data_IF_076086547562
#
_entry.id   IF_076086547562
#
_cell.length_a   1.000
_cell.length_b   1.000
_cell.length_c   1.000
_cell.angle_alpha   90.00
_cell.angle_beta   90.00
_cell.angle_gamma   90.00
#
_symmetry.space_group_name_H-M   'P 1'
#
loop_
_entity.id
_entity.type
_entity.pdbx_description
1 polymer ?
#
# COMPACT_ATOMS: atom_id res chain seq x y z
N UNK A 1 12.58 59.47 35.26
CA UNK A 1 12.81 58.48 35.50
C UNK A 1 12.31 57.50 36.24
N UNK A 2 11.75 56.48 35.64
CA UNK A 2 11.14 55.44 36.33
C UNK A 2 12.52 54.26 37.08
N UNK A 3 12.20 54.61 37.94
CA UNK A 3 13.06 53.83 39.18
C UNK A 3 13.79 52.67 38.62
N UNK A 4 14.12 51.91 38.37
CA UNK A 4 14.91 50.75 38.33
C UNK A 4 14.28 49.87 39.13
N UNK A 5 12.96 48.83 38.77
CA UNK A 5 12.85 47.76 40.01
C UNK A 5 13.61 47.05 40.50
N UNK A 6 13.53 46.98 42.02
CA UNK A 6 14.59 45.62 43.04
C UNK A 6 13.76 44.67 42.82
N UNK A 7 14.88 43.50 42.23
CA UNK A 7 15.21 42.41 42.31
C UNK A 7 15.21 41.89 44.13
N UNK A 8 13.56 41.76 44.74
CA UNK A 8 13.50 41.20 45.78
C UNK A 8 14.57 39.57 45.86
N UNK A 9 14.32 39.16 47.17
CA UNK A 9 15.27 38.09 47.32
C UNK A 9 14.19 36.77 47.15
N UNK A 10 12.75 37.14 47.42
CA UNK A 10 11.73 36.49 47.05
C UNK A 10 11.62 36.79 45.96
N UNK A 11 11.64 37.23 45.17
CA UNK A 11 11.35 37.77 43.32
C UNK A 11 12.55 36.28 42.88
N UNK A 12 13.54 36.36 42.86
CA UNK A 12 14.37 35.56 43.03
C UNK A 12 14.45 33.82 42.81
N UNK A 13 13.50 33.59 44.53
CA UNK A 13 12.87 32.47 44.49
C UNK A 13 11.89 31.81 43.77
N UNK A 14 11.03 32.61 43.46
CA UNK A 14 9.95 32.50 42.75
C UNK A 14 10.23 31.81 41.00
N UNK A 15 11.21 33.01 40.86
CA UNK A 15 12.20 32.99 39.63
C UNK A 15 12.91 31.50 39.39
N UNK A 16 13.65 31.08 40.18
CA UNK A 16 14.27 29.45 40.18
C UNK A 16 13.31 28.64 40.43
N UNK A 17 11.87 28.85 41.60
CA UNK A 17 10.69 27.74 41.51
C UNK A 17 10.59 27.19 39.80
N UNK A 18 9.36 28.75 39.40
CA UNK A 18 8.93 28.38 38.17
C UNK A 18 10.49 27.68 36.85
N UNK A 19 11.51 28.37 36.92
CA UNK A 19 12.43 27.75 36.04
C UNK A 19 12.40 26.14 36.55
N UNK A 20 12.61 25.45 37.91
CA UNK A 20 12.65 24.24 38.19
C UNK A 20 11.21 23.37 37.62
N UNK A 21 10.15 24.23 37.70
CA UNK A 21 8.94 23.68 37.42
C UNK A 21 9.47 23.80 35.94
N UNK A 22 9.26 24.19 34.92
CA UNK A 22 9.60 24.31 33.71
C UNK A 22 10.32 23.04 33.24
N UNK A 23 11.69 22.74 33.61
CA UNK A 23 12.79 22.25 33.54
C UNK A 23 12.71 20.47 33.51
N UNK A 24 11.81 21.00 34.85
CA UNK A 24 11.13 19.58 35.17
C UNK A 24 9.46 18.67 34.46
N UNK A 25 8.81 19.91 33.65
CA UNK A 25 7.86 19.55 33.18
C UNK A 25 8.19 18.96 31.82
N UNK A 26 9.43 20.32 31.20
CA UNK A 26 9.98 19.88 30.26
C UNK A 26 10.67 18.22 29.78
N UNK A 27 11.14 17.87 30.54
CA UNK A 27 11.48 16.85 31.35
C UNK A 27 11.08 15.54 30.97
N UNK A 28 9.79 15.82 31.70
CA UNK A 28 8.48 14.67 31.95
C UNK A 28 8.03 14.31 30.41
N UNK A 29 8.00 15.77 29.68
CA UNK A 29 7.55 15.39 28.25
C UNK A 29 8.15 14.82 27.32
N UNK A 30 9.59 15.06 27.20
CA UNK A 30 10.86 14.51 26.70
C UNK A 30 10.71 13.28 26.48
N UNK A 31 10.47 12.88 28.16
CA UNK A 31 10.82 11.22 28.94
C UNK A 31 9.61 10.08 28.03
N UNK A 32 8.46 11.03 27.98
CA UNK A 32 7.22 10.44 27.64
C UNK A 32 6.97 10.72 25.94
N UNK A 33 7.56 11.10 24.86
CA UNK A 33 7.32 11.73 23.90
C UNK A 33 7.91 10.35 23.11
N UNK A 34 7.03 10.28 22.05
CA UNK A 34 7.68 9.80 21.02
C UNK A 34 8.84 10.22 20.09
N UNK A 35 9.26 11.23 20.11
CA UNK A 35 10.91 11.70 19.74
C UNK A 35 12.12 11.01 20.11
N UNK A 36 11.50 10.17 21.71
CA UNK A 36 12.76 9.74 22.79
C UNK A 36 12.68 8.13 21.90
N UNK A 37 11.92 7.81 21.66
CA UNK A 37 11.55 6.40 21.40
C UNK A 37 11.67 6.10 19.93
N UNK A 38 12.06 7.42 19.11
CA UNK A 38 12.43 7.37 17.85
C UNK A 38 13.53 7.14 17.75
N UNK A 39 14.41 5.69 17.13
CA UNK A 39 15.34 5.61 16.51
C UNK A 39 15.50 5.56 14.97
N UNK A 40 16.36 5.71 14.22
CA UNK A 40 16.89 6.14 13.09
C UNK A 40 18.34 6.06 13.00
N UNK A 41 18.73 5.14 11.64
CA UNK A 41 20.28 4.54 11.51
C UNK A 41 20.11 4.51 10.02
N UNK A 42 20.33 6.25 9.82
CA UNK A 42 20.52 6.27 8.05
C UNK A 42 21.90 5.84 7.86
N UNK A 43 21.92 4.99 6.20
CA UNK A 43 22.68 4.32 5.43
C UNK A 43 24.46 5.38 5.57
N UNK A 44 25.42 4.40 6.12
CA UNK A 44 26.82 4.87 5.51
C UNK A 44 26.85 5.80 4.63
N UNK A 45 26.48 5.48 3.21
CA UNK A 45 26.49 6.05 1.99
C UNK A 45 25.53 5.78 1.11
N UNK A 46 24.82 6.87 0.60
CA UNK A 46 23.79 6.58 -0.38
C UNK A 46 23.93 5.16 -1.35
N UNK A 47 22.49 4.70 -1.17
CA UNK A 47 22.70 3.58 -2.32
C UNK A 47 22.26 3.55 -3.72
N UNK A 48 23.26 3.31 -4.72
CA UNK A 48 23.15 3.45 -6.23
C UNK A 48 21.51 3.03 -6.40
N UNK A 49 21.40 3.52 -7.04
CA UNK A 49 19.81 2.74 -8.15
C UNK A 49 20.01 1.62 -8.79
N UNK A 50 19.20 0.64 -9.10
CA UNK A 50 18.93 -1.02 -9.64
C UNK A 50 19.54 -0.89 -10.78
N UNK A 51 20.12 -1.43 -11.66
CA UNK A 51 19.91 -1.84 -13.16
C UNK A 51 19.53 -2.84 -13.30
N UNK A 52 18.18 -2.41 -14.25
CA UNK A 52 16.85 -3.81 -15.31
C UNK A 52 17.59 -4.62 -15.46
N UNK A 53 17.31 -5.81 -15.05
CA UNK A 53 17.71 -7.41 -15.39
C UNK A 53 17.59 -7.17 -17.43
N UNK A 54 18.26 -7.64 -17.69
CA UNK A 54 18.25 -7.67 -19.28
C UNK A 54 17.58 -9.19 -19.73
N UNK A 55 17.97 -10.22 -19.28
CA UNK A 55 17.81 -11.48 -19.54
C UNK A 55 16.55 -12.68 -18.56
N UNK A 56 15.87 -13.19 -19.22
CA UNK A 56 15.11 -14.70 -18.09
C UNK A 56 15.74 -15.69 -18.06
N UNK A 57 16.63 -15.02 -16.23
CA UNK A 57 17.03 -16.61 -15.85
C UNK A 57 16.38 -17.98 -16.15
N UNK A 58 17.24 -19.43 -15.95
CA UNK A 58 16.03 -20.42 -16.36
C UNK A 58 15.91 -21.35 -15.21
N UNK A 59 16.83 -21.09 -14.03
CA UNK A 59 17.04 -21.54 -13.10
C UNK A 59 16.83 -20.19 -11.47
N UNK A 60 16.25 -20.40 -10.46
CA UNK A 60 16.22 -19.44 -9.07
C UNK A 60 16.55 -20.11 -7.85
N UNK A 61 16.93 -19.87 -7.24
CA UNK A 61 17.59 -19.88 -5.79
C UNK A 61 17.39 -19.12 -4.70
N UNK A 62 17.07 -19.77 -3.46
CA UNK A 62 16.77 -18.43 -2.53
C UNK A 62 17.91 -18.12 -2.11
N UNK A 63 18.27 -16.85 -1.99
CA UNK A 63 19.44 -16.01 -1.41
C UNK A 63 19.05 -15.50 -0.31
N UNK A 64 18.24 -15.33 0.09
CA UNK A 64 17.89 -14.82 1.49
C UNK A 64 16.57 -14.83 1.79
N UNK A 65 15.86 -14.57 3.07
CA UNK A 65 14.69 -14.14 3.68
C UNK A 65 14.70 -13.65 4.69
N UNK A 66 13.12 -12.77 5.20
CA UNK A 66 13.84 -11.88 6.11
C UNK A 66 12.21 -11.94 6.55
N UNK A 67 11.52 -11.46 7.92
CA UNK A 67 10.26 -11.01 8.24
C UNK A 67 10.20 -9.86 7.51
N UNK A 68 8.57 -9.97 7.17
CA UNK A 68 7.96 -8.40 6.52
C UNK A 68 6.66 -8.57 6.64
N UNK A 69 6.10 -8.73 8.19
CA UNK A 69 4.43 -9.22 8.11
C UNK A 69 3.73 -7.38 7.52
N UNK A 70 4.31 -6.78 7.85
CA UNK A 70 3.86 -5.28 7.78
C UNK A 70 4.05 -4.48 6.12
N UNK A 71 4.57 -5.73 5.44
CA UNK A 71 3.81 -5.05 3.26
C UNK A 71 3.15 -6.18 3.16
N UNK A 72 2.73 -5.84 2.46
CA UNK A 72 1.43 -6.33 1.49
C UNK A 72 1.79 -7.25 0.62
N UNK A 73 2.79 -6.26 -0.14
CA UNK A 73 3.97 -6.78 -1.51
C UNK A 73 5.20 -6.22 -1.25
N UNK A 74 6.27 -7.05 -2.11
CA UNK A 74 7.61 -6.65 -2.03
C UNK A 74 7.66 -5.16 -2.51
N UNK A 75 8.08 -4.38 -1.37
CA UNK A 75 8.68 -3.32 -1.15
C UNK A 75 9.86 -2.87 -1.90
N UNK A 76 10.17 -2.33 -2.65
CA UNK A 76 11.57 -1.53 -3.44
C UNK A 76 11.39 -0.64 -3.86
N UNK A 77 12.52 0.18 -3.93
CA UNK A 77 12.55 1.84 -3.58
C UNK A 77 13.68 2.20 -3.95
N UNK A 78 14.12 3.42 -4.37
CA UNK A 78 15.78 4.17 -4.16
C UNK A 78 16.95 3.28 -4.07
N UNK A 79 17.03 1.63 -4.48
CA UNK A 79 17.99 0.88 -4.74
C UNK A 79 17.93 -0.15 -3.77
N UNK A 80 16.95 -0.01 -2.57
CA UNK A 80 16.55 -0.84 -1.52
C UNK A 80 15.42 -2.19 -1.52
N UNK A 81 15.08 -3.00 -1.27
CA UNK A 81 14.32 -3.72 -0.56
C UNK A 81 13.84 -3.32 0.52
N UNK A 82 12.42 -3.06 0.94
CA UNK A 82 12.28 -2.95 2.02
C UNK A 82 11.55 -3.63 2.80
N UNK A 83 11.13 -3.74 4.17
CA UNK A 83 11.13 -4.85 5.01
C UNK A 83 10.16 -3.79 6.12
N UNK A 84 9.23 -4.70 6.90
CA UNK A 84 8.41 -4.00 8.14
C UNK A 84 8.22 -5.09 9.08
N UNK A 85 8.51 -5.10 10.17
CA UNK A 85 8.10 -6.10 11.22
C UNK A 85 8.21 -5.87 12.37
N UNK A 86 7.21 -6.25 13.29
CA UNK A 86 7.23 -5.32 14.55
C UNK A 86 7.05 -3.82 14.49
N UNK A 87 7.84 -3.21 15.14
CA UNK A 87 8.02 -1.57 15.07
C UNK A 87 8.86 -1.09 13.94
N UNK A 88 9.89 -2.52 13.72
CA UNK A 88 10.95 -1.58 12.58
C UNK A 88 10.52 -1.53 11.12
N UNK A 89 10.86 -0.93 10.73
CA UNK A 89 11.44 -0.57 8.95
C UNK A 89 12.75 -0.38 8.44
N UNK A 90 13.13 -1.57 7.69
CA UNK A 90 14.17 -1.82 7.16
C UNK A 90 14.71 -1.72 6.20
N UNK A 91 15.72 -0.73 5.58
CA UNK A 91 16.39 -0.93 4.24
C UNK A 91 17.00 -2.05 3.95
N UNK A 92 16.92 -2.94 3.13
CA UNK A 92 18.23 -3.90 2.44
C UNK A 92 18.82 -3.93 1.58
N UNK A 93 20.10 -4.55 1.11
CA UNK A 93 21.05 -4.85 0.13
C UNK A 93 19.91 -5.90 -0.96
N UNK A 94 19.17 -5.92 -2.02
CA UNK A 94 18.78 -6.62 -2.41
C UNK A 94 19.42 -8.32 -2.86
N UNK A 95 20.67 -7.59 -2.83
CA UNK A 95 21.68 -9.42 -3.60
C UNK A 95 21.63 -9.72 -1.73
N UNK A 96 21.85 -9.00 -0.79
CA UNK A 96 22.69 -10.06 0.37
C UNK A 96 21.63 -9.86 1.25
N UNK A 97 20.51 -9.01 1.30
CA UNK A 97 19.47 -9.09 2.57
C UNK A 97 20.44 -8.27 3.81
N UNK A 98 21.14 -7.85 3.87
CA UNK A 98 21.76 -6.89 4.92
C UNK A 98 21.10 -5.78 5.00
N UNK A 99 21.00 -5.26 6.31
CA UNK A 99 20.27 -3.89 6.63
C UNK A 99 21.48 -2.73 6.33
N UNK A 100 21.06 -2.01 5.64
CA UNK A 100 21.46 -0.63 4.88
C UNK A 100 21.26 0.52 5.85
N UNK A 101 20.01 0.50 6.55
CA UNK A 101 19.69 1.39 7.55
C UNK A 101 18.15 1.26 7.73
N UNK A 102 18.13 1.79 8.95
CA UNK A 102 16.55 1.26 10.21
C UNK A 102 16.35 3.03 10.73
N UNK A 103 14.30 2.66 10.26
CA UNK A 103 13.97 3.32 11.29
C UNK A 103 12.50 2.96 12.12
N UNK A 104 12.70 2.98 13.54
CA UNK A 104 11.58 2.27 14.41
C UNK A 104 10.96 3.71 15.46
N UNK A 105 9.65 3.86 15.50
CA UNK A 105 9.09 4.71 17.22
C UNK A 105 8.96 3.83 17.70
N UNK A 106 9.17 2.64 18.47
CA UNK A 106 8.95 2.09 19.21
C UNK A 106 7.37 1.34 20.01
N UNK A 107 6.25 1.55 18.61
CA UNK A 107 5.34 1.04 18.82
C UNK A 107 5.55 0.37 17.25
N UNK A 108 4.26 -0.76 17.92
CA UNK A 108 4.31 -1.58 16.51
C UNK A 108 3.42 -0.96 15.35
N UNK A 109 4.09 -1.47 13.83
CA UNK A 109 3.36 -0.38 12.59
C UNK A 109 2.22 -1.01 12.48
N UNK A 110 1.45 -0.22 11.68
CA UNK A 110 0.61 -0.58 10.84
C UNK A 110 0.68 -1.02 9.43
N UNK A 111 1.89 -0.54 9.55
CA UNK A 111 1.78 -0.72 7.79
C UNK A 111 3.11 -0.29 7.21
N UNK A 112 3.68 -0.85 6.15
CA UNK A 112 4.66 -0.23 5.55
C UNK A 112 4.29 -0.13 3.46
N UNK A 113 4.70 0.66 3.25
CA UNK A 113 4.97 1.43 1.74
C UNK A 113 5.75 2.07 1.11
N UNK A 114 5.73 2.36 -0.20
CA UNK A 114 6.79 2.91 -0.62
C UNK A 114 5.70 4.17 -1.80
N UNK A 115 6.20 5.36 -2.43
CA UNK A 115 6.52 6.46 -2.63
C UNK A 115 7.14 7.00 -3.71
N UNK A 116 7.38 6.96 -4.86
CA UNK A 116 8.14 7.85 -5.83
C UNK A 116 9.52 7.23 -4.94
N UNK A 117 10.72 7.97 -4.23
CA UNK A 117 12.22 7.89 -3.50
C UNK A 117 11.74 7.19 -2.48
N UNK A 118 10.88 7.21 -1.24
CA UNK A 118 10.75 7.05 -0.15
C UNK A 118 9.74 5.78 0.04
N UNK A 119 10.64 5.05 1.35
CA UNK A 119 10.01 4.25 2.29
C UNK A 119 8.78 4.77 3.40
N UNK A 120 7.83 4.22 3.45
CA UNK A 120 6.90 4.92 4.30
C UNK A 120 6.24 4.09 5.52
N UNK A 121 6.42 4.37 6.80
CA UNK A 121 6.19 3.54 7.49
C UNK A 121 5.00 4.56 8.27
N UNK A 122 4.01 3.62 8.52
CA UNK A 122 2.70 4.16 9.37
C UNK A 122 2.58 3.32 10.53
N UNK A 123 2.41 4.57 11.85
CA UNK A 123 2.17 4.02 12.88
C UNK A 123 0.95 4.13 13.64
N UNK A 124 0.83 3.83 14.64
CA UNK A 124 -0.71 4.06 15.49
C UNK A 124 -0.15 5.45 16.49
N UNK A 125 -0.98 6.18 16.81
CA UNK A 125 -1.73 7.32 17.90
C UNK A 125 -2.86 6.76 18.34
N UNK A 126 -3.18 7.90 19.36
CA UNK A 126 -4.55 8.04 19.79
C UNK A 126 -5.52 8.13 19.25
N UNK A 127 -5.14 8.45 18.10
CA UNK A 127 -6.43 8.67 16.66
C UNK A 127 -6.54 7.70 15.69
N UNK A 128 -6.07 6.60 15.80
CA UNK A 128 -5.79 5.30 14.81
C UNK A 128 -3.93 5.50 14.12
N UNK A 129 -4.11 3.99 13.02
CA UNK A 129 -2.74 4.55 12.16
C UNK A 129 -2.64 5.63 11.37
N UNK A 130 -2.35 6.71 11.77
CA UNK A 130 -2.03 7.98 10.94
C UNK A 130 -0.74 8.31 11.25
N UNK A 131 -0.22 8.31 11.71
CA UNK A 131 1.14 8.50 11.74
C UNK A 131 2.54 8.00 10.94
N UNK A 132 2.47 9.13 9.75
CA UNK A 132 3.10 8.54 8.58
C UNK A 132 4.61 9.16 8.42
N UNK A 133 5.55 8.38 8.52
CA UNK A 133 6.94 8.99 8.28
C UNK A 133 7.72 8.28 6.44
N UNK A 134 7.86 9.40 6.15
CA UNK A 134 8.47 9.51 5.35
C UNK A 134 10.13 8.69 5.20
N UNK A 135 10.77 7.88 4.44
CA UNK A 135 12.16 7.60 5.14
C UNK A 135 13.04 7.46 3.31
N UNK A 136 13.53 8.82 3.03
CA UNK A 136 14.46 8.65 1.65
C UNK A 136 15.40 7.04 1.77
N UNK A 137 14.76 6.17 0.64
CA UNK A 137 15.01 5.13 0.39
C UNK A 137 16.68 4.62 0.35
N UNK A 138 16.93 5.78 -0.87
CA UNK A 138 18.83 5.88 -0.14
C UNK A 138 19.75 6.03 0.80
N UNK A 139 19.32 6.65 0.93
CA UNK A 139 20.37 7.24 2.32
C UNK A 139 19.32 6.62 3.55
N UNK A 140 18.65 6.20 3.62
CA UNK A 140 17.83 6.42 5.08
C UNK A 140 17.42 7.33 6.46
N UNK A 141 17.43 8.33 5.24
CA UNK A 141 16.95 9.96 6.23
C UNK A 141 16.00 10.07 6.20
N UNK A 142 15.31 11.04 7.12
CA UNK A 142 14.10 11.53 7.14
C UNK A 142 13.65 12.30 6.48
N UNK A 143 12.26 12.19 5.99
CA UNK A 143 12.03 13.01 4.95
C UNK A 143 10.52 13.32 5.51
N UNK A 144 9.64 13.64 4.72
CA UNK A 144 8.08 14.71 4.89
C UNK A 144 7.50 13.22 5.82
N UNK A 145 6.34 13.88 6.91
CA UNK A 145 5.80 13.36 7.90
C UNK A 145 4.42 14.08 7.77
N UNK A 146 3.69 12.73 8.21
CA UNK A 146 2.09 13.47 8.14
C UNK A 146 1.92 12.40 9.52
N UNK A 147 0.26 13.49 9.94
CA UNK A 147 -0.12 13.06 11.34
C UNK A 147 -1.70 13.23 10.78
N UNK A 148 -2.53 11.99 11.45
CA UNK A 148 -4.07 12.12 10.15
C UNK A 148 -4.64 11.22 11.45
N UNK A 149 -6.16 11.53 11.25
CA UNK A 149 -7.51 10.75 11.92
C UNK A 149 -7.46 9.39 10.95
N UNK A 150 -7.13 8.04 11.14
CA UNK A 150 -7.83 6.68 10.97
C UNK A 150 -7.93 5.87 11.50
N UNK A 151 -8.80 4.96 11.10
CA UNK A 151 -8.92 3.57 12.00
C UNK A 151 -7.76 3.03 12.30
N UNK A 152 -8.19 2.04 13.66
CA UNK A 152 -6.99 1.40 14.41
C UNK A 152 -6.40 0.45 13.29
N UNK A 153 -7.01 -0.18 12.60
CA UNK A 153 -6.37 -0.67 11.13
C UNK A 153 -6.36 -0.14 10.01
N UNK A 154 -5.11 -0.09 8.74
CA UNK A 154 -5.52 0.27 7.93
C UNK A 154 -4.58 -0.82 6.79
N UNK A 155 -5.10 -0.52 5.43
CA UNK A 155 -4.43 -1.28 4.29
C UNK A 155 -4.13 -0.67 3.50
N UNK A 156 -2.72 -0.53 3.39
CA UNK A 156 -2.03 0.27 2.66
C UNK A 156 -1.72 -0.09 0.99
N UNK A 157 -2.11 0.70 -0.16
CA UNK A 157 -1.44 0.43 -1.46
C UNK A 157 -0.93 1.89 -2.09
N UNK A 158 0.14 1.68 -3.18
CA UNK A 158 0.63 2.60 -3.79
C UNK A 158 0.47 2.21 -5.02
N UNK A 159 0.43 3.39 -5.92
CA UNK A 159 0.42 3.09 -7.31
C UNK A 159 2.31 3.67 -7.89
N UNK A 160 3.47 3.85 -6.83
CA UNK A 160 4.41 4.43 -7.40
C UNK A 160 4.52 5.87 -6.95
N UNK A 161 3.37 6.59 -7.47
CA UNK A 161 3.32 8.37 -7.13
C UNK A 161 2.63 8.42 -5.98
N UNK A 162 1.17 7.79 -5.36
CA UNK A 162 0.96 8.00 -4.72
C UNK A 162 0.61 6.96 -3.52
N UNK A 163 -0.01 6.99 -1.81
CA UNK A 163 -0.37 5.99 -1.27
C UNK A 163 -1.75 6.26 -0.84
N UNK A 164 -2.32 5.54 -1.00
CA UNK A 164 -3.80 5.03 -0.10
C UNK A 164 -3.94 4.49 1.22
N UNK A 165 -3.95 4.82 1.60
CA UNK A 165 -4.39 4.50 3.28
C UNK A 165 -5.93 4.60 3.45
N UNK A 166 -6.26 3.21 3.52
CA UNK A 166 -7.96 3.26 4.24
C UNK A 166 -8.15 2.05 4.95
N UNK A 167 -9.08 2.12 5.98
CA UNK A 167 -9.81 0.96 6.89
C UNK A 167 -11.23 1.14 6.69
N UNK A 168 -12.20 0.23 8.01
CA UNK A 168 -13.25 0.46 7.73
C UNK A 168 -14.45 1.28 7.42
N UNK A 169 -13.91 2.53 7.90
CA UNK A 169 -14.44 3.80 8.11
C UNK A 169 -14.02 4.87 7.56
N UNK A 170 -12.74 4.83 6.93
CA UNK A 170 -11.95 5.81 6.70
C UNK A 170 -10.96 5.69 5.67
N UNK A 171 -10.48 6.44 4.29
CA UNK A 171 -9.66 6.32 3.52
C UNK A 171 -8.99 8.11 3.38
N UNK A 172 -7.74 8.16 3.15
CA UNK A 172 -7.12 9.19 2.91
C UNK A 172 -5.96 8.87 1.46
N UNK A 173 -5.87 9.37 0.39
CA UNK A 173 -4.80 9.11 -0.52
C UNK A 173 -3.82 10.32 0.11
N UNK A 174 -2.99 10.12 -0.37
CA UNK A 174 -1.74 11.16 0.08
C UNK A 174 -0.50 10.73 -1.27
N UNK A 175 -0.24 11.95 -1.54
CA UNK A 175 1.02 13.02 -2.70
C UNK A 175 2.38 11.79 -2.31
N UNK A 176 3.17 11.90 -2.59
CA UNK A 176 4.65 11.73 -2.50
C UNK A 176 5.06 12.37 -1.48
N UNK A 177 4.81 13.32 -1.16
CA UNK A 177 5.29 14.32 -0.02
C UNK A 177 4.58 14.31 1.15
N UNK A 178 3.12 13.07 1.37
CA UNK A 178 2.62 12.83 2.02
C UNK A 178 1.37 14.03 2.75
N UNK A 179 1.52 15.02 1.58
CA UNK A 179 0.40 15.83 1.30
C UNK A 179 -1.12 15.26 1.37
N UNK A 180 -1.89 15.22 1.69
CA UNK A 180 -3.24 14.49 1.28
C UNK A 180 -4.32 15.18 0.40
N UNK A 181 -4.59 14.74 -0.75
CA UNK A 181 -5.17 14.65 -2.02
C UNK A 181 -6.43 14.03 -1.49
N UNK A 182 -6.90 13.62 -1.31
CA UNK A 182 -8.29 12.99 -1.01
C UNK A 182 -8.58 12.37 0.53
N UNK A 183 -9.56 12.95 1.13
CA UNK A 183 -10.16 12.18 2.23
C UNK A 183 -11.68 12.13 2.05
N UNK A 184 -12.31 11.08 2.71
CA UNK A 184 -13.57 10.40 2.48
C UNK A 184 -13.68 9.49 3.69
N UNK A 185 -14.85 9.28 3.98
CA UNK A 185 -15.52 8.43 5.03
C UNK A 185 -15.63 9.29 6.61
N UNK A 186 -16.01 8.87 7.51
CA UNK A 186 -16.13 8.97 8.96
C UNK A 186 -14.90 10.37 9.30
N UNK A 187 -15.25 11.60 9.97
CA UNK A 187 -14.61 12.85 10.45
C UNK A 187 -14.84 12.83 12.13
N UNK A 188 -14.16 12.92 13.19
CA UNK A 188 -14.44 12.93 14.54
C UNK A 188 -15.05 14.39 14.59
N UNK A 189 -14.91 15.31 13.81
CA UNK A 189 -14.91 16.69 13.76
C UNK A 189 -15.22 16.99 12.28
N UNK A 190 -16.34 18.03 12.60
CA UNK A 190 -16.65 18.22 10.68
C UNK A 190 -16.02 19.89 11.44
N UNK A 191 -14.73 20.46 10.55
CA UNK A 191 -14.20 21.50 10.88
C UNK A 191 -14.52 22.52 10.05
N UNK A 192 -15.19 22.14 9.02
CA UNK A 192 -15.92 23.51 7.99
C UNK A 192 -17.14 23.61 7.93
N UNK A 193 -18.20 24.50 8.42
CA UNK A 193 -19.26 24.56 8.11
C UNK A 193 -19.95 24.18 6.60
N UNK A 194 -21.13 23.24 6.84
CA UNK A 194 -21.86 23.09 5.28
C UNK A 194 -21.12 21.69 4.79
N UNK A 195 -19.83 21.33 5.49
CA UNK A 195 -19.85 19.68 4.87
C UNK A 195 -20.48 18.74 5.45
N UNK A 196 -21.34 18.29 4.54
CA UNK A 196 -22.24 17.15 5.12
C UNK A 196 -21.46 16.09 6.42
N UNK A 197 -21.93 15.49 7.35
CA UNK A 197 -21.21 14.45 8.08
C UNK A 197 -21.35 13.33 6.81
N UNK A 198 -20.10 12.55 6.66
CA UNK A 198 -19.77 11.62 5.88
C UNK A 198 -20.65 10.34 6.28
N UNK A 199 -21.09 9.65 5.31
CA UNK A 199 -21.89 8.35 5.45
C UNK A 199 -21.15 7.58 6.13
N UNK A 200 -22.00 7.06 7.44
CA UNK A 200 -21.48 6.04 8.22
C UNK A 200 -21.36 4.46 7.43
N UNK A 201 -20.84 4.45 6.07
CA UNK A 201 -20.43 3.44 5.42
C UNK A 201 -19.67 2.74 6.05
N UNK A 202 -19.28 1.17 5.90
CA UNK A 202 -18.35 0.62 6.25
C UNK A 202 -17.66 0.03 4.83
N UNK A 203 -16.38 0.94 4.85
CA UNK A 203 -15.96 0.40 3.45
C UNK A 203 -15.01 -1.00 3.32
N UNK A 204 -15.57 -1.21 2.04
CA UNK A 204 -14.92 -2.90 2.21
C UNK A 204 -13.98 -3.16 1.19
N UNK A 205 -13.65 -2.73 0.58
CA UNK A 205 -12.81 -2.61 -0.75
C UNK A 205 -12.28 -1.33 -1.36
N UNK A 206 -10.62 -1.01 -1.91
CA UNK A 206 -10.59 0.06 -1.83
C UNK A 206 -9.09 0.25 -2.85
N UNK A 207 -9.09 0.84 -4.03
CA UNK A 207 -8.21 0.87 -4.73
C UNK A 207 -7.80 2.40 -5.20
N UNK A 208 -6.20 2.52 -5.98
CA UNK A 208 -6.65 4.23 -6.24
C UNK A 208 -4.95 3.65 -7.45
N UNK A 209 -5.68 5.24 -8.14
CA UNK A 209 -4.78 5.67 -9.22
C UNK A 209 -4.26 7.49 -8.79
N UNK A 210 -3.17 7.59 -9.49
CA UNK A 210 -2.35 8.97 -9.36
C UNK A 210 -3.35 10.28 -9.06
N UNK A 211 -4.81 10.04 -9.50
CA UNK A 211 -5.99 11.40 -9.35
C UNK A 211 -6.70 10.70 -8.91
N UNK A 212 -7.51 9.52 -8.83
CA UNK A 212 -8.88 8.82 -8.68
C UNK A 212 -8.79 7.72 -7.39
N UNK A 213 -9.53 7.62 -6.69
CA UNK A 213 -10.00 6.56 -5.52
C UNK A 213 -11.41 5.85 -6.00
N UNK A 214 -11.35 4.43 -6.24
CA UNK A 214 -12.72 3.93 -5.99
C UNK A 214 -13.02 3.10 -4.80
N UNK A 215 -13.80 3.31 -3.95
CA UNK A 215 -14.26 2.87 -2.88
C UNK A 215 -15.45 2.16 -3.23
N UNK A 216 -15.33 0.38 -2.58
CA UNK A 216 -16.62 -0.26 -2.19
C UNK A 216 -17.25 0.08 -1.14
N UNK A 217 -18.80 0.18 -0.48
CA UNK A 217 -19.26 0.70 0.49
C UNK A 217 -20.35 -0.27 0.84
N UNK A 218 -20.54 -0.72 2.21
CA UNK A 218 -21.54 -1.37 2.88
C UNK A 218 -22.53 -0.09 3.54
N UNK A 219 -23.74 0.35 2.99
CA UNK A 219 -24.17 1.52 4.18
C UNK A 219 -24.90 1.00 4.68
N UNK A 220 -25.60 1.84 6.05
CA UNK A 220 -26.71 1.46 7.02
C UNK A 220 -28.27 1.86 6.04
N UNK A 221 -28.83 0.77 6.05
CA UNK A 221 -30.14 0.60 5.49
C UNK A 221 -30.15 0.13 4.24
N UNK A 222 -29.28 0.06 3.65
CA UNK A 222 -29.17 -0.65 2.60
C UNK A 222 -28.72 -2.00 2.00
N UNK A 223 -29.38 -2.45 1.51
CA UNK A 223 -29.30 -4.28 1.32
C UNK A 223 -28.14 -4.99 0.14
N UNK A 224 -27.75 -3.73 -0.55
CA UNK A 224 -26.64 -4.22 -1.70
C UNK A 224 -25.81 -2.57 -1.41
N UNK A 225 -24.02 -3.50 -1.78
CA UNK A 225 -22.73 -2.60 -1.76
C UNK A 225 -23.14 -1.55 -2.88
N UNK A 226 -22.32 -0.10 -2.49
CA UNK A 226 -22.58 0.89 -3.80
C UNK A 226 -21.18 1.41 -3.68
N UNK A 227 -20.62 1.41 -4.93
CA UNK A 227 -19.19 1.77 -5.39
C UNK A 227 -19.72 3.01 -5.64
N UNK A 228 -18.63 4.02 -5.34
CA UNK A 228 -18.24 5.25 -5.07
C UNK A 228 -16.68 5.67 -5.30
N UNK A 229 -16.55 6.52 -6.56
CA UNK A 229 -15.52 7.04 -7.06
C UNK A 229 -15.35 8.38 -6.60
N UNK A 230 -14.73 8.09 -6.26
CA UNK A 230 -13.37 9.63 -5.87
C UNK A 230 -12.93 10.17 -6.87
N UNK A 231 -12.81 11.91 -7.04
CA UNK A 231 -11.67 12.54 -8.21
C UNK A 231 -11.29 13.72 -7.18
N UNK A 232 -9.73 14.03 -7.10
CA UNK A 232 -9.24 14.53 -6.43
C UNK A 232 -9.99 16.84 -6.83
N UNK A 233 -10.08 17.50 -6.27
CA UNK A 233 -10.45 18.59 -6.53
C UNK A 233 -9.72 19.77 -5.75
N UNK A 234 -10.53 20.64 -5.52
CA UNK A 234 -9.68 21.75 -4.86
C UNK A 234 -9.20 21.53 -3.36
N UNK A 235 -10.40 21.04 -2.80
CA UNK A 235 -10.44 20.85 -1.23
C UNK A 235 -9.90 19.20 -1.49
N UNK A 236 -8.98 19.08 -0.42
CA UNK A 236 -8.79 17.75 -0.17
C UNK A 236 -10.40 16.53 0.54
N UNK A 237 -10.88 17.14 1.21
CA UNK A 237 -11.62 17.02 2.18
C UNK A 237 -12.87 17.21 1.23
N UNK A 238 -12.91 17.26 0.01
CA UNK A 238 -13.99 17.60 -0.46
C UNK A 238 -14.04 17.39 -2.14
N UNK A 239 -13.65 15.80 -2.09
CA UNK A 239 -13.57 15.65 -3.42
C UNK A 239 -14.62 15.30 -4.74
N UNK A 240 -14.05 15.21 -5.67
CA UNK A 240 -15.48 15.01 -6.44
C UNK A 240 -16.40 13.45 -6.32
N UNK A 241 -17.70 13.44 -6.16
CA UNK A 241 -17.83 12.06 -5.87
C UNK A 241 -19.03 11.46 -6.73
N UNK A 242 -18.79 10.26 -7.37
CA UNK A 242 -20.05 9.57 -7.91
C UNK A 242 -20.14 8.21 -7.34
N UNK A 243 -21.57 7.85 -7.34
CA UNK A 243 -21.85 6.73 -6.39
C UNK A 243 -22.80 6.31 -7.38
N UNK A 244 -22.54 4.76 -7.61
CA UNK A 244 -22.77 3.80 -8.08
C UNK A 244 -23.63 2.90 -7.70
N UNK A 245 -24.75 2.47 -7.58
CA UNK A 245 -25.26 1.31 -7.07
C UNK A 245 -25.14 0.05 -7.59
N UNK A 246 -24.89 -1.07 -7.00
CA UNK A 246 -24.64 -2.23 -7.66
C UNK A 246 -26.08 -2.82 -6.91
N UNK A 247 -27.40 -3.27 -7.78
CA UNK A 247 -27.93 -3.86 -7.67
C UNK A 247 -28.14 -5.20 -7.51
N UNK A 248 -28.33 -6.63 -6.44
CA UNK A 248 -28.07 -7.47 -6.12
C UNK A 248 -26.79 -7.92 -6.06
N UNK A 249 -26.04 -7.03 -5.77
CA UNK A 249 -24.73 -7.29 -4.68
C UNK A 249 -24.98 -7.09 -3.52
N UNK A 250 -25.20 -7.70 -2.47
CA UNK A 250 -25.48 -7.83 -0.91
C UNK A 250 -24.20 -7.78 -0.39
N UNK A 251 -24.44 -6.58 0.84
CA UNK A 251 -23.47 -5.73 1.18
C UNK A 251 -22.28 -6.99 2.55
N UNK A 252 -22.96 -8.17 2.21
CA UNK A 252 -21.75 -9.02 2.78
C UNK A 252 -21.23 -10.01 1.96
N UNK A 253 -21.13 -9.82 0.39
CA UNK A 253 -20.91 -10.28 -0.82
C UNK A 253 -19.50 -10.14 -1.03
N UNK A 254 -18.58 -11.08 -1.76
CA UNK A 254 -17.06 -10.63 -1.57
C UNK A 254 -16.61 -9.82 -2.93
N UNK A 255 -17.37 -8.77 -3.38
CA UNK A 255 -17.57 -8.04 -4.40
C UNK A 255 -16.49 -6.89 -4.03
N UNK A 256 -14.98 -6.31 -4.86
CA UNK A 256 -14.05 -5.94 -3.91
C UNK A 256 -13.56 -5.43 -5.93
N UNK A 257 -13.13 -3.81 -5.39
CA UNK A 257 -12.28 -3.13 -6.27
C UNK A 257 -11.30 -3.40 -6.34
N UNK A 258 -10.67 -4.11 -7.81
CA UNK A 258 -9.78 -4.75 -8.45
C UNK A 258 -8.51 -3.36 -8.24
N UNK A 259 -9.10 -2.42 -9.52
CA UNK A 259 -7.70 -1.77 -10.27
C UNK A 259 -8.75 -0.18 -10.28
N UNK A 260 -8.13 0.76 -10.15
CA UNK A 260 -8.21 2.22 -10.74
C UNK A 260 -7.51 2.65 -11.87
N UNK A 261 -7.56 3.43 -13.05
CA UNK A 261 -7.33 4.18 -13.77
C UNK A 261 -7.73 5.56 -13.25
N UNK A 262 -6.84 6.63 -14.26
CA UNK A 262 -7.78 7.95 -14.00
C UNK A 262 -9.00 8.01 -14.17
N UNK A 263 -9.66 7.48 -15.05
CA UNK A 263 -10.95 7.73 -15.54
C UNK A 263 -11.60 6.45 -15.30
N UNK A 264 -11.30 4.97 -14.91
CA UNK A 264 -12.07 4.03 -14.94
C UNK A 264 -11.98 3.05 -13.78
N UNK A 265 -12.86 2.37 -12.98
CA UNK A 265 -12.50 1.50 -11.84
C UNK A 265 -13.00 0.19 -12.50
N UNK A 266 -11.85 -0.74 -12.20
CA UNK A 266 -11.93 -2.67 -12.23
C UNK A 266 -12.91 -3.49 -11.11
N UNK A 267 -13.84 -3.60 -11.54
CA UNK A 267 -14.69 -4.35 -10.04
C UNK A 267 -15.19 -5.43 -10.47
N UNK A 268 -14.42 -6.52 -8.90
CA UNK A 268 -15.56 -7.94 -9.22
C UNK A 268 -16.68 -7.66 -8.85
N UNK A 269 -17.73 -8.54 -9.30
CA UNK A 269 -18.90 -8.80 -9.21
C UNK A 269 -19.35 -10.01 -8.72
N UNK A 270 -20.00 -10.63 -7.71
CA UNK A 270 -20.25 -12.81 -8.01
C UNK A 270 -21.96 -12.30 -8.22
N UNK A 271 -22.47 -12.04 -8.32
CA UNK A 271 -24.06 -11.77 -8.88
C UNK A 271 -24.32 -11.12 -10.08
N UNK A 272 -25.01 -11.70 -11.41
CA UNK A 272 -25.86 -13.06 -10.93
C UNK A 272 -25.10 -13.84 -11.48
N UNK A 273 -23.74 -13.31 -12.19
CA UNK A 273 -22.76 -14.44 -12.55
C UNK A 273 -21.28 -13.64 -12.44
N UNK A 274 -20.25 -14.41 -11.53
CA UNK A 274 -19.15 -13.96 -11.14
C UNK A 274 -18.34 -13.04 -12.49
N UNK A 275 -18.17 -11.70 -12.20
CA UNK A 275 -17.63 -11.35 -13.54
C UNK A 275 -17.05 -10.07 -12.95
N UNK A 276 -15.69 -9.29 -14.05
CA UNK A 276 -14.99 -8.21 -13.56
C UNK A 276 -15.85 -7.10 -14.53
N UNK A 277 -16.48 -6.25 -14.33
CA UNK A 277 -17.24 -5.11 -14.65
C UNK A 277 -15.64 -3.29 -14.58
N UNK A 278 -15.86 -3.43 -16.01
CA UNK A 278 -15.21 -2.06 -15.82
C UNK A 278 -16.35 -0.58 -15.86
N UNK A 279 -15.83 0.40 -15.17
CA UNK A 279 -17.07 1.20 -15.16
C UNK A 279 -16.40 2.57 -15.10
N UNK A 280 -16.95 3.60 -15.88
CA UNK A 280 -16.11 4.82 -15.92
C UNK A 280 -16.96 5.93 -15.22
N UNK A 281 -15.89 6.99 -15.42
CA UNK A 281 -16.30 8.14 -14.36
C UNK A 281 -17.75 8.68 -14.15
N UNK A 282 -18.18 8.56 -15.32
CA UNK A 282 -19.63 8.43 -15.25
C UNK A 282 -20.57 7.40 -13.95
N UNK A 283 -19.72 6.58 -14.09
CA UNK A 283 -20.86 5.63 -13.48
C UNK A 283 -21.37 4.46 -14.28
N UNK A 284 -20.92 4.49 -15.17
CA UNK A 284 -21.40 3.35 -16.30
C UNK A 284 -20.62 2.01 -16.41
N UNK A 285 -21.24 0.89 -16.49
CA UNK A 285 -20.26 -0.16 -17.17
C UNK A 285 -19.92 0.13 -18.68
N UNK A 286 -18.78 -0.23 -18.96
CA UNK A 286 -17.90 0.23 -20.45
C UNK A 286 -17.83 -1.14 -20.99
N UNK A 287 -17.70 -2.26 -19.94
CA UNK A 287 -16.99 -3.62 -20.37
C UNK A 287 -17.39 -4.67 -19.13
N UNK A 288 -17.24 -5.75 -19.62
CA UNK A 288 -17.67 -7.10 -18.41
C UNK A 288 -17.01 -8.18 -19.15
N UNK A 289 -16.41 -8.80 -18.13
CA UNK A 289 -15.54 -9.93 -18.48
C UNK A 289 -15.54 -11.00 -17.12
N UNK A 290 -16.66 -12.07 -17.97
CA UNK A 290 -17.03 -13.19 -17.36
C UNK A 290 -16.15 -14.05 -16.58
N UNK A 291 -16.52 -14.16 -15.64
CA UNK A 291 -15.59 -15.69 -14.97
C UNK A 291 -15.97 -17.26 -15.11
N UNK A 292 -15.03 -17.97 -15.29
CA UNK A 292 -15.57 -18.94 -15.22
C UNK A 292 -16.36 -19.81 -13.85
N UNK A 293 -15.67 -19.55 -13.00
CA UNK A 293 -16.22 -19.47 -11.21
C UNK A 293 -15.75 -18.48 -10.52
N UNK A 294 -16.23 -18.17 -9.31
CA UNK A 294 -15.94 -17.50 -8.60
C UNK A 294 -14.67 -17.59 -7.69
N UNK A 295 -13.62 -16.14 -8.03
CA UNK A 295 -12.68 -16.64 -7.10
C UNK A 295 -12.11 -17.14 -5.75
N UNK A 296 -11.52 -17.43 -5.71
CA UNK A 296 -10.95 -18.26 -4.27
C UNK A 296 -10.98 -16.69 -3.09
N UNK A 297 -11.14 -17.39 -1.57
CA UNK A 297 -10.70 -16.14 -0.61
C UNK A 297 -9.48 -15.22 -0.79
N UNK A 298 -8.66 -16.00 -1.39
CA UNK A 298 -6.98 -15.72 -1.44
C UNK A 298 -6.65 -14.93 -3.03
N UNK A 299 -6.92 -13.52 -3.39
CA UNK A 299 -6.99 -12.63 -4.17
C UNK A 299 -5.75 -12.08 -3.74
N UNK A 300 -5.27 -11.70 -4.92
CA UNK A 300 -3.97 -10.02 -5.03
C UNK A 300 -3.95 -9.76 -6.45
N UNK A 301 -3.41 -8.38 -6.45
CA UNK A 301 -3.52 -7.58 -7.63
C UNK A 301 -2.11 -6.98 -7.56
N UNK A 302 -1.30 -6.73 -8.36
CA UNK A 302 -0.23 -6.57 -8.76
C UNK A 302 -0.23 -5.29 -10.44
N UNK A 303 0.21 -4.00 -10.09
CA UNK A 303 0.58 -3.27 -11.23
C UNK A 303 1.98 -2.92 -11.85
N UNK A 304 2.35 -3.62 -12.90
CA UNK A 304 3.65 -3.52 -13.62
C UNK A 304 3.61 -3.70 -14.72
N UNK A 305 4.76 -2.82 -14.97
CA UNK A 305 5.02 -1.61 -16.48
C UNK A 305 3.50 -1.24 -17.01
N UNK A 306 2.81 -1.38 -18.05
CA UNK A 306 1.51 -1.17 -18.30
C UNK A 306 0.47 -2.64 -18.56
N UNK A 307 0.65 -3.03 -17.69
CA UNK A 307 -0.31 -4.14 -16.95
C UNK A 307 -0.60 -4.29 -15.97
N UNK A 308 -1.96 -4.20 -15.41
CA UNK A 308 -2.51 -4.78 -14.03
C UNK A 308 -2.66 -6.35 -14.06
N UNK A 309 -2.24 -7.45 -13.30
CA UNK A 309 -2.59 -8.44 -12.97
C UNK A 309 -3.40 -8.76 -11.74
N UNK A 310 -4.69 -9.57 -11.86
CA UNK A 310 -5.34 -9.72 -10.52
C UNK A 310 -5.73 -11.52 -10.74
N UNK A 311 -4.81 -11.64 -9.40
CA UNK A 311 -4.98 -13.22 -9.08
C UNK A 311 -6.46 -13.65 -8.61
N UNK A 312 -7.13 -14.88 -9.13
CA UNK A 312 -8.34 -15.40 -8.76
C UNK A 312 -8.22 -16.24 -7.82
N UNK A 313 -6.87 -17.02 -7.49
CA UNK A 313 -6.84 -18.23 -6.60
C UNK A 313 -6.38 -19.19 -7.78
N UNK A 314 -6.47 -19.50 -8.48
CA UNK A 314 -5.71 -20.66 -9.74
C UNK A 314 -5.43 -19.79 -11.51
N UNK A 315 -5.95 -18.70 -11.28
CA UNK A 315 -5.84 -18.05 -12.14
C UNK A 315 -5.14 -16.87 -12.50
N UNK A 316 -4.85 -15.68 -13.73
CA UNK A 316 -4.64 -14.29 -13.62
C UNK A 316 -5.36 -13.88 -14.40
N UNK A 317 -6.09 -12.87 -14.34
CA UNK A 317 -6.50 -11.92 -15.22
C UNK A 317 -5.75 -10.87 -15.96
N UNK A 318 -5.38 -10.39 -17.12
CA UNK A 318 -4.50 -9.39 -17.22
C UNK A 318 -5.02 -8.43 -18.21
N UNK A 319 -5.33 -7.02 -17.24
CA UNK A 319 -5.53 -6.03 -18.18
C UNK A 319 -4.46 -4.90 -18.31
N UNK A 320 -5.01 -4.24 -19.31
CA UNK A 320 -3.80 -2.86 -19.93
C UNK A 320 -4.39 -1.52 -18.43
N UNK A 321 -3.16 -1.01 -18.29
CA UNK A 321 -2.99 -0.25 -16.99
C UNK A 321 -3.75 0.69 -17.10
N UNK A 322 -4.01 1.62 -18.33
CA UNK A 322 -4.76 2.70 -18.66
C UNK A 322 -6.00 2.25 -18.72
N UNK A 323 -6.39 1.87 -19.55
CA UNK A 323 -7.59 1.66 -19.97
C UNK A 323 -8.79 0.58 -18.82
N UNK A 324 -7.71 0.00 -18.20
CA UNK A 324 -8.21 -1.25 -17.70
C UNK A 324 -8.90 -2.40 -18.47
N UNK A 325 -8.49 -2.40 -19.92
CA UNK A 325 -9.12 -3.44 -20.71
C UNK A 325 -8.24 -4.50 -20.61
N UNK A 326 -9.72 -5.84 -20.64
CA UNK A 326 -8.96 -6.96 -20.60
C UNK A 326 -8.69 -7.42 -22.00
N UNK A 327 -6.62 -8.39 -21.66
CA UNK A 327 -6.42 -8.68 -22.43
C UNK A 327 -6.49 -10.00 -22.38
N UNK A 328 -5.98 -11.09 -21.77
CA UNK A 328 -5.93 -12.33 -21.92
C UNK A 328 -5.83 -12.76 -20.31
N UNK A 329 -6.56 -14.22 -20.15
CA UNK A 329 -6.33 -14.86 -19.06
C UNK A 329 -5.11 -16.35 -18.67
N UNK A 330 -4.22 -16.00 -18.15
CA UNK A 330 -3.38 -17.20 -17.45
C UNK A 330 -3.91 -18.32 -16.87
N UNK A 331 -4.32 -19.35 -17.25
CA UNK A 331 -4.70 -20.44 -16.15
C UNK A 331 -3.75 -21.50 -16.29
N UNK A 332 -4.37 -22.88 -15.60
CA UNK A 332 -2.99 -24.10 -15.17
C UNK A 332 -2.91 -24.47 -16.73
N UNK A 333 -1.35 -24.43 -16.73
CA UNK A 333 -1.11 -24.73 -17.81
C UNK A 333 0.23 -26.02 -17.59
N UNK A 334 0.01 -27.22 -18.00
CA UNK A 334 1.20 -28.17 -17.77
C UNK A 334 0.83 -29.02 -16.73
N UNK A 335 -0.15 -28.68 -15.93
CA UNK A 335 -1.09 -29.48 -14.68
C UNK A 335 -0.04 -28.58 -13.41
N UNK A 336 -0.12 -27.39 -13.78
CA UNK A 336 0.26 -26.25 -12.78
C UNK A 336 -0.84 -24.88 -12.87
N UNK A 337 -1.08 -24.55 -11.82
CA UNK A 337 -1.75 -23.67 -11.97
C UNK A 337 -1.45 -22.29 -11.44
N UNK A 338 -1.17 -20.94 -11.75
CA UNK A 338 -0.63 -19.73 -10.90
C UNK A 338 -1.01 -19.89 -9.49
N UNK A 339 -0.51 -19.39 -8.96
CA UNK A 339 0.21 -19.06 -7.09
C UNK A 339 0.02 -17.73 -6.38
N UNK A 340 -0.25 -16.80 -7.20
CA UNK A 340 -0.22 -15.21 -7.16
C UNK A 340 -0.24 -14.70 -8.80
N UNK A 341 -0.37 -13.03 -8.14
CA UNK A 341 0.01 -12.35 -9.53
C UNK A 341 0.62 -12.61 -10.25
N UNK A 342 1.12 -11.78 -11.34
CA UNK A 342 2.38 -11.96 -12.40
C UNK A 342 3.79 -10.59 -11.76
N UNK A 343 4.58 -10.74 -11.95
CA UNK A 343 5.49 -9.65 -12.04
C UNK A 343 6.28 -9.35 -13.30
N UNK A 344 6.64 -8.30 -14.20
CA UNK A 344 7.56 -7.88 -15.31
C UNK A 344 9.14 -7.84 -14.91
N UNK A 345 9.69 -9.20 -15.91
CA UNK A 345 11.30 -9.43 -16.10
C UNK A 345 11.68 -9.16 -17.50
N UNK A 346 12.78 -8.48 -18.07
CA UNK A 346 12.82 -8.47 -18.71
C UNK A 346 12.40 -8.03 -20.45
N UNK A 347 10.87 -7.53 -19.74
CA UNK A 347 9.85 -7.29 -21.27
C UNK A 347 8.65 -8.60 -21.09
N UNK A 348 9.01 -9.77 -19.97
CA UNK A 348 8.38 -10.87 -20.16
C UNK A 348 7.19 -11.20 -19.01
N UNK A 349 6.18 -11.31 -18.98
CA UNK A 349 5.16 -11.90 -17.80
C UNK A 349 5.78 -12.86 -17.46
N UNK A 350 6.21 -12.58 -15.87
CA UNK A 350 6.44 -13.74 -14.98
C UNK A 350 5.00 -13.97 -13.76
N UNK A 351 4.57 -15.21 -13.98
CA UNK A 351 3.63 -15.87 -13.26
C UNK A 351 4.13 -16.93 -12.51
N UNK A 352 3.96 -16.46 -11.13
CA UNK A 352 4.65 -17.95 -10.03
C UNK A 352 3.37 -19.02 -10.34
N UNK A 353 4.36 -20.19 -10.60
CA UNK A 353 3.37 -21.60 -10.30
C UNK A 353 4.31 -22.62 -9.31
N UNK A 354 3.92 -23.21 -9.01
CA UNK A 354 4.16 -24.39 -7.38
C UNK A 354 6.25 -24.68 -7.98
N UNK A 355 6.18 -24.86 -9.13
CA UNK A 355 8.04 -25.41 -9.52
C UNK A 355 8.67 -24.11 -9.74
N UNK A 356 8.32 -23.50 -10.16
CA UNK A 356 9.01 -21.94 -10.21
C UNK A 356 7.76 -21.12 -10.98
N UNK A 357 8.60 -20.40 -11.99
CA UNK A 357 7.99 -19.33 -12.78
C UNK A 357 7.73 -19.70 -14.20
N UNK A 358 6.79 -19.34 -14.85
CA UNK A 358 6.33 -19.47 -16.10
C UNK A 358 6.14 -18.61 -16.38
N UNK A 359 6.64 -18.19 -17.98
CA UNK A 359 6.97 -16.22 -18.59
C UNK A 359 5.95 -16.93 -19.60
N UNK A 360 5.39 -15.56 -19.82
CA UNK A 360 4.32 -14.96 -20.96
C UNK A 360 4.90 -13.88 -21.68
N UNK A 361 4.21 -13.60 -22.87
CA UNK A 361 4.55 -12.55 -23.94
C UNK A 361 3.58 -12.02 -22.82
N UNK A 362 4.10 -10.42 -22.51
CA UNK A 362 3.05 -9.63 -22.13
C UNK A 362 2.03 -9.00 -22.78
N UNK A 363 1.85 -9.10 -24.21
CA UNK A 363 0.98 -8.56 -25.17
C UNK A 363 -0.03 -9.81 -25.38
N UNK A 364 0.09 -11.19 -26.10
CA UNK A 364 -0.31 -11.99 -26.99
C UNK A 364 -0.71 -12.90 -25.34
N UNK A 365 -0.23 -13.06 -23.79
CA UNK A 365 -0.31 -14.32 -23.23
C UNK A 365 0.22 -15.49 -23.83
N UNK A 366 1.08 -15.32 -24.87
CA UNK A 366 1.22 -16.52 -25.13
C UNK A 366 2.73 -16.62 -23.90
N UNK A 367 2.69 -18.43 -24.04
CA UNK A 367 3.38 -18.89 -23.06
C UNK A 367 5.05 -19.47 -23.83
N UNK A 368 5.83 -19.05 -23.12
CA UNK A 368 7.53 -19.12 -23.45
C UNK A 368 8.47 -20.26 -22.98
N UNK A 369 8.60 -19.93 -21.50
CA UNK A 369 9.55 -20.59 -20.94
C UNK A 369 9.35 -21.06 -19.86
N UNK A 370 9.89 -21.85 -18.90
CA UNK A 370 9.65 -22.05 -17.41
C UNK A 370 10.61 -21.95 -16.40
N UNK A 371 10.71 -21.32 -15.76
CA UNK A 371 11.92 -20.98 -14.68
C UNK A 371 11.86 -21.80 -13.05
N UNK A 372 13.01 -22.51 -13.66
CA UNK A 372 13.06 -23.47 -12.05
C UNK A 372 13.04 -22.98 -10.92
N UNK A 373 12.07 -23.30 -9.80
CA UNK A 373 12.64 -22.78 -8.50
C UNK A 373 11.98 -24.27 -7.77
N UNK A 374 13.26 -24.34 -6.79
CA UNK A 374 12.53 -25.40 -5.34
C UNK A 374 12.20 -24.26 -4.68
N UNK A 375 10.08 -24.15 -4.35
CA UNK A 375 9.79 -23.68 -3.47
C UNK A 375 9.11 -24.48 -2.07
N UNK A 376 9.27 -24.51 -1.55
CA UNK A 376 8.48 -24.99 -0.29
C UNK A 376 7.02 -24.35 -0.47
N UNK A 377 6.06 -25.69 0.00
CA UNK A 377 4.35 -25.23 0.14
C UNK A 377 4.08 -23.97 0.83
N UNK A 378 3.08 -23.18 -0.30
CA UNK A 378 2.90 -21.97 0.49
C UNK A 378 1.27 -21.79 0.17
N UNK A 379 0.90 -21.32 1.44
CA UNK A 379 -0.93 -21.67 1.86
C UNK A 379 -1.49 -19.93 1.78
N UNK A 380 -0.66 -18.69 0.94
CA UNK A 380 -1.21 -17.97 0.62
C UNK A 380 -0.80 -17.66 -0.72
N UNK A 381 -0.94 -16.45 -1.67
CA UNK A 381 -0.68 -15.65 -2.37
C UNK A 381 0.83 -15.39 -2.54
N UNK A 382 1.36 -16.18 -3.72
CA UNK A 382 2.80 -15.27 -3.97
C UNK A 382 3.23 -13.98 -4.47
N UNK A 383 3.56 -13.08 -4.09
CA UNK A 383 3.24 -12.10 -4.41
C UNK A 383 4.60 -11.21 -5.06
N UNK A 384 5.45 -11.79 -6.31
CA UNK A 384 6.29 -11.04 -6.96
C UNK A 384 6.73 -10.06 -7.42
N UNK A 385 8.01 -9.21 -7.05
CA UNK A 385 7.91 -8.19 -7.44
C UNK A 385 9.59 -8.46 -7.96
N UNK A 386 10.72 -7.32 -9.12
CA UNK A 386 11.92 -7.26 -9.03
C UNK A 386 12.25 -5.96 -7.97
N UNK A 387 13.87 -6.33 -7.78
CA UNK A 387 15.13 -5.70 -7.31
C UNK A 387 16.27 -5.49 -8.22
N UNK A 388 16.24 -4.79 -9.59
CA UNK A 388 17.14 -4.76 -10.23
C UNK A 388 17.15 -6.49 -11.20
N UNK A 389 17.77 -6.78 -10.61
CA UNK A 389 18.12 -8.80 -11.16
C UNK A 389 17.54 -10.11 -10.14
N UNK A 390 17.47 -9.33 -8.88
CA UNK A 390 16.64 -10.17 -8.05
C UNK A 390 15.21 -10.19 -8.09
N UNK A 391 15.04 -11.28 -7.89
CA UNK A 391 13.05 -11.63 -8.25
C UNK A 391 12.73 -11.83 -6.52
N UNK A 392 11.92 -11.19 -6.23
CA UNK A 392 11.53 -11.27 -4.81
C UNK A 392 10.46 -11.84 -4.52
N UNK A 393 9.75 -12.43 -3.98
CA UNK A 393 8.38 -13.10 -3.23
C UNK A 393 7.59 -12.40 -2.08
N UNK A 394 6.95 -11.70 -1.82
CA UNK A 394 5.80 -11.90 -0.58
C UNK A 394 4.77 -13.23 -0.34
N UNK A 395 5.53 -14.07 0.57
CA UNK A 395 4.90 -15.13 0.96
C UNK A 395 4.55 -15.19 2.20
N UNK A 396 3.22 -14.45 2.31
CA UNK A 396 2.44 -14.07 3.73
C UNK A 396 2.95 -13.04 4.57
N UNK A 397 3.68 -13.61 5.43
CA UNK A 397 4.39 -12.42 6.57
C UNK A 397 5.88 -12.72 6.12
N UNK A 398 6.42 -13.17 5.19
CA UNK A 398 7.82 -13.45 4.76
C UNK A 398 8.33 -12.84 3.34
N UNK A 399 9.55 -12.37 3.60
CA UNK A 399 9.80 -11.41 1.91
C UNK A 399 11.27 -12.64 1.78
N UNK A 400 11.06 -13.17 0.54
CA UNK A 400 12.21 -14.05 -0.10
C UNK A 400 13.00 -13.53 -1.40
N UNK A 401 14.00 -13.35 -1.23
CA UNK A 401 14.87 -13.07 -2.23
C UNK A 401 15.43 -14.13 -2.97
N UNK A 402 15.09 -14.01 -4.50
CA UNK A 402 15.40 -15.40 -6.02
C UNK A 402 16.78 -14.94 -6.50
N UNK A 403 17.64 -15.47 -7.08
CA UNK A 403 18.82 -15.33 -7.79
C UNK A 403 19.39 -16.62 -8.48
N UNK A 404 19.89 -16.46 -9.48
CA UNK A 404 21.05 -17.32 -10.34
C UNK A 404 21.59 -17.68 -9.02
#
# INVERSE_FOLDING_TARGET
MVKPERRTKADLIAAAAIVVVVAVGAALIWWNSDARATVSRPADRPVPALHAAKTVPTTLRELWTAASGKTTQPAVVGGVVVTGDGDEMLGRDPATGSTLWSYSRGRELCGVTTVYQFAVAVYPDGRGCGQASAIDASTGRRGPARSSLADAEVKLSTDGTTILSYGDSRLEQWRSDLVRMISYGYLDAVVKPGVPASPLCRLTSAAASPASVAVMEACPKQNDLRLTLLKAAKEEDQPDVKRVALPGVGVDSDAQVIAVSETKAAIYVPTPQPCVNIIDETGNTIASTLLPHPPTPVTATTRVGDVVTWYTGDSVLVFDANGLRYKYTVSAQGGQAPIGPATMLAGHLLVPVTSGYDTFDAQSGAGQTHIALARPPVNTAVIPALAGSVLLEQRGSQLVALGQ
#
